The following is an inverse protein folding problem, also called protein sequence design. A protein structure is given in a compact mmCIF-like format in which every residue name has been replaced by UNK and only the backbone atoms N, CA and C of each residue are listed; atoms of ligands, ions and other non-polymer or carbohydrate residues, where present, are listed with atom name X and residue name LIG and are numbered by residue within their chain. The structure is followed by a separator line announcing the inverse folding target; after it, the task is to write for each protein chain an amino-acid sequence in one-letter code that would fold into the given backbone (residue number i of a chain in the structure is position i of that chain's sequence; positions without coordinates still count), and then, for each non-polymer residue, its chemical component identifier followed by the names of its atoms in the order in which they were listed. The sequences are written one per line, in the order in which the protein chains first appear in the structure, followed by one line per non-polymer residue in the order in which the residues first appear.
data_IF_551992873287
#
_entry.id   IF_551992873287
#
_cell.length_a   1.000
_cell.length_b   1.000
_cell.length_c   1.000
_cell.angle_alpha   90.00
_cell.angle_beta   90.00
_cell.angle_gamma   90.00
#
_symmetry.space_group_name_H-M   'P 1'
#
loop_
_entity.id
_entity.type
_entity.pdbx_description
1 polymer ?
#
# COMPACT_ATOMS: atom_id res chain seq x y z
N UNK A 1 -23.49 0.38 -2.68
CA UNK A 1 -22.83 1.11 -3.52
C UNK A 1 -22.03 2.24 -2.30
N UNK A 2 -20.41 1.83 -2.42
CA UNK A 2 -19.94 2.91 -2.10
C UNK A 2 -19.36 4.39 -2.54
N UNK A 3 -19.27 5.61 -2.31
CA UNK A 3 -19.06 6.95 -2.76
C UNK A 3 -17.78 7.19 -3.24
N UNK A 4 -16.50 6.23 -2.38
CA UNK A 4 -14.94 6.34 -2.49
C UNK A 4 -14.48 5.23 -2.13
N UNK A 5 -13.39 4.90 -2.70
CA UNK A 5 -12.35 3.65 -2.49
C UNK A 5 -10.89 4.21 -2.07
N UNK A 6 -10.46 3.85 -0.86
CA UNK A 6 -9.28 4.12 -0.44
C UNK A 6 -8.33 3.22 -0.87
N UNK A 7 -7.46 3.09 -1.43
CA UNK A 7 -6.32 2.15 -1.64
C UNK A 7 -5.18 2.39 -1.10
N UNK A 8 -4.56 2.08 -0.32
CA UNK A 8 -2.67 1.64 -0.36
C UNK A 8 -2.15 1.41 -1.27
N UNK A 9 -0.95 2.16 -1.10
CA UNK A 9 0.03 1.98 -2.84
C UNK A 9 0.82 0.85 -2.72
N UNK A 10 1.76 0.55 -1.38
CA UNK A 10 2.88 -0.36 -1.56
C UNK A 10 2.15 -1.85 -1.03
N UNK A 11 2.06 -3.10 -2.34
CA UNK A 11 1.58 -3.98 -2.09
C UNK A 11 0.47 -3.92 -2.87
N UNK A 12 -0.52 -2.62 -2.83
CA UNK A 12 -1.98 -2.81 -3.52
C UNK A 12 -1.64 -2.67 -4.84
N UNK A 13 -1.59 -1.36 -5.00
CA UNK A 13 -1.15 -0.73 -6.26
C UNK A 13 0.39 -0.84 -7.28
N UNK A 14 1.27 -1.22 -6.62
CA UNK A 14 2.22 -1.82 -6.71
C UNK A 14 2.75 -2.74 -6.16
N UNK A 15 3.48 -3.89 -6.34
CA UNK A 15 4.61 -4.79 -5.59
C UNK A 15 5.80 -4.47 -5.42
N UNK A 16 6.02 -3.68 -4.35
CA UNK A 16 6.91 -3.42 -3.89
C UNK A 16 8.19 -3.85 -2.86
N UNK A 17 7.46 -5.13 -2.47
CA UNK A 17 8.40 -5.34 -0.81
C UNK A 17 9.30 -6.20 -1.40
N UNK A 18 9.31 -6.93 -2.44
CA UNK A 18 10.13 -7.66 -2.96
C UNK A 18 11.64 -6.79 -4.12
N UNK A 19 10.96 -5.97 -4.39
CA UNK A 19 11.69 -4.76 -5.00
C UNK A 19 12.69 -4.10 -4.15
N UNK A 20 11.57 -3.41 -2.74
CA UNK A 20 12.61 -2.74 -1.44
C UNK A 20 13.63 -4.10 -0.56
N UNK A 21 13.18 -5.12 -0.37
CA UNK A 21 13.90 -5.86 0.08
C UNK A 21 15.34 -6.46 -0.92
N UNK A 22 15.19 -6.45 -2.13
CA UNK A 22 16.33 -6.80 -2.52
C UNK A 22 17.24 -5.38 -2.71
N UNK A 23 17.09 -4.27 -3.02
CA UNK A 23 17.67 -2.97 -3.15
C UNK A 23 18.71 -3.23 -1.57
N UNK A 24 17.83 -3.15 -1.17
CA UNK A 24 18.35 -3.43 0.91
C UNK A 24 19.61 -4.34 0.65
N UNK A 25 19.32 -5.97 0.30
CA UNK A 25 20.18 -6.74 0.11
C UNK A 25 21.80 -6.00 -0.65
N UNK A 26 21.16 -5.72 -1.81
CA UNK A 26 22.16 -4.94 -2.65
C UNK A 26 23.06 -4.00 -1.96
N UNK A 27 22.38 -3.00 -1.67
CA UNK A 27 23.31 -1.81 -0.71
C UNK A 27 23.91 -2.73 0.43
N UNK A 28 23.41 -3.54 1.29
CA UNK A 28 24.57 -4.01 2.21
C UNK A 28 25.61 -4.88 1.75
N UNK A 29 24.85 -5.92 0.61
CA UNK A 29 26.25 -6.35 0.06
C UNK A 29 27.48 -5.66 -0.54
N UNK A 30 27.02 -4.56 -1.14
CA UNK A 30 27.96 -3.41 -1.64
C UNK A 30 28.80 -2.97 -0.13
N UNK A 31 28.50 -3.01 0.96
CA UNK A 31 28.96 -2.96 1.82
C UNK A 31 29.96 -3.96 2.89
N UNK A 32 29.44 -5.14 2.28
CA UNK A 32 30.09 -6.33 2.91
C UNK A 32 29.82 -7.54 3.81
N UNK A 33 28.76 -7.05 3.65
CA UNK A 33 27.48 -8.26 4.31
C UNK A 33 27.04 -9.58 3.35
N UNK A 34 26.70 -10.27 3.78
CA UNK A 34 26.13 -11.55 3.24
C UNK A 34 25.02 -12.19 3.49
N UNK A 35 24.25 -12.69 3.09
CA UNK A 35 22.99 -13.51 2.75
C UNK A 35 22.37 -14.15 2.30
N UNK A 36 22.32 -15.72 2.21
CA UNK A 36 21.79 -16.49 2.04
C UNK A 36 20.79 -16.48 1.05
N UNK A 37 19.95 -15.84 1.15
CA UNK A 37 18.56 -15.63 0.55
C UNK A 37 17.91 -13.94 1.14
N UNK A 38 17.30 -13.29 0.50
CA UNK A 38 17.04 -12.05 0.60
C UNK A 38 15.62 -12.43 1.65
N UNK A 39 15.70 -11.53 2.88
CA UNK A 39 14.62 -11.60 3.70
C UNK A 39 13.32 -11.06 3.25
N UNK A 40 12.46 -11.40 3.85
CA UNK A 40 10.47 -10.77 3.80
C UNK A 40 10.66 -10.01 5.06
N UNK A 41 10.70 -8.79 4.54
CA UNK A 41 10.67 -7.66 5.49
C UNK A 41 8.66 -7.17 5.40
N UNK A 42 7.96 -7.44 4.64
CA UNK A 42 6.66 -7.10 4.39
C UNK A 42 5.58 -6.93 5.42
N UNK A 43 5.42 -6.03 5.86
CA UNK A 43 4.45 -6.17 7.60
C UNK A 43 5.07 -5.25 8.15
N UNK A 44 6.48 -4.93 8.09
CA UNK A 44 7.47 -4.72 9.37
C UNK A 44 8.30 -2.96 9.27
N UNK A 45 7.74 -2.15 10.23
CA UNK A 45 7.97 -0.89 10.15
C UNK A 45 9.70 -0.76 9.88
N UNK A 46 9.93 0.21 9.79
CA UNK A 46 11.76 0.39 9.22
C UNK A 46 12.45 0.42 10.34
N UNK A 47 12.35 0.79 11.56
CA UNK A 47 13.18 0.13 12.46
C UNK A 47 13.17 -1.36 12.77
N UNK A 48 12.43 -2.28 12.76
CA UNK A 48 12.41 -3.35 13.03
C UNK A 48 13.31 -3.72 12.10
N UNK A 49 13.13 -3.36 10.24
CA UNK A 49 13.87 -4.14 9.24
C UNK A 49 15.49 -3.97 9.79
N UNK A 50 15.51 -2.70 10.16
CA UNK A 50 17.17 -2.44 10.05
C UNK A 50 17.27 -2.97 11.13
N UNK A 51 16.83 -2.93 12.52
CA UNK A 51 17.56 -3.72 14.04
C UNK A 51 17.85 -5.10 13.25
N UNK A 52 16.78 -5.72 12.42
CA UNK A 52 16.86 -7.32 12.07
C UNK A 52 18.21 -7.48 11.26
N UNK A 53 18.28 -6.29 9.94
CA UNK A 53 19.39 -6.31 9.09
C UNK A 53 21.09 -6.08 10.04
N UNK A 54 20.96 -5.42 11.37
CA UNK A 54 22.49 -4.95 11.63
C UNK A 54 21.89 -5.30 13.15
N UNK A 55 21.87 -6.43 13.93
CA UNK A 55 21.65 -6.56 15.30
C UNK A 55 22.65 -5.80 16.10
N UNK A 56 22.54 -5.33 17.23
CA UNK A 56 23.49 -5.40 17.92
C UNK A 56 24.44 -4.61 18.35
N UNK A 57 24.52 -3.79 16.84
CA UNK A 57 25.69 -2.17 16.34
C UNK A 57 24.84 -1.24 16.28
N UNK A 58 24.52 -0.76 16.82
CA UNK A 58 23.75 0.71 16.65
C UNK A 58 24.09 1.83 15.74
N UNK A 59 25.09 1.85 15.92
CA UNK A 59 26.46 2.97 15.55
C UNK A 59 26.20 2.60 13.90
N UNK A 60 27.08 1.38 13.21
CA UNK A 60 26.60 0.76 12.70
C UNK A 60 25.58 1.02 11.39
N UNK A 61 24.47 0.49 12.16
CA UNK A 61 23.17 0.30 11.83
C UNK A 61 22.57 1.81 11.36
N UNK A 62 23.03 3.14 12.08
CA UNK A 62 22.46 3.89 12.10
C UNK A 62 23.17 5.13 10.28
N UNK A 63 24.66 4.25 10.18
CA UNK A 63 25.41 4.90 9.33
C UNK A 63 25.06 4.16 7.99
N UNK A 64 24.49 2.88 7.96
CA UNK A 64 24.63 2.46 6.77
C UNK A 64 23.28 2.59 6.40
N UNK A 65 22.10 2.91 7.42
CA UNK A 65 20.65 3.20 7.07
C UNK A 65 20.77 4.77 6.44
N UNK A 66 21.34 5.97 7.11
CA UNK A 66 21.64 7.10 6.32
C UNK A 66 22.15 7.06 5.05
N UNK A 67 22.96 5.97 4.59
CA UNK A 67 23.73 5.28 3.25
C UNK A 67 22.82 4.92 2.31
N UNK A 68 21.85 4.12 3.11
CA UNK A 68 20.75 3.89 2.54
C UNK A 68 20.23 4.81 1.67
N UNK A 69 19.79 5.85 1.76
CA UNK A 69 18.82 7.17 1.57
C UNK A 69 19.43 6.88 0.32
N UNK A 70 20.57 7.99 0.02
CA UNK A 70 21.51 8.06 -0.70
C UNK A 70 21.29 6.94 -1.95
N UNK A 71 21.45 5.83 -1.01
CA UNK A 71 21.44 4.51 -2.61
C UNK A 71 20.14 4.46 -3.06
N UNK A 72 19.07 4.33 -2.30
CA UNK A 72 17.53 4.53 -2.61
C UNK A 72 17.20 5.23 -3.89
N UNK A 73 17.91 6.27 -3.87
CA UNK A 73 17.58 7.57 -5.09
C UNK A 73 18.51 7.32 -5.82
N UNK A 74 19.43 6.56 -5.89
CA UNK A 74 20.29 6.33 -6.97
C UNK A 74 19.88 4.77 -7.45
N UNK A 75 19.24 4.47 -6.97
CA UNK A 75 18.35 3.12 -7.09
C UNK A 75 16.60 3.21 -7.20
N UNK A 76 16.33 4.40 -7.84
CA UNK A 76 14.64 4.34 -8.10
C UNK A 76 13.99 3.41 -8.21
N UNK A 77 12.80 3.29 -7.68
CA UNK A 77 11.62 1.92 -7.50
C UNK A 77 11.04 1.94 -9.35
N UNK A 78 11.74 1.04 -9.72
CA UNK A 78 11.03 1.24 -11.41
C UNK A 78 9.47 0.65 -10.73
N UNK A 79 8.92 1.96 -11.17
CA UNK A 79 7.31 2.03 -11.00
C UNK A 79 6.29 1.02 -11.67
N UNK A 80 6.40 1.39 -13.24
CA UNK A 80 6.21 0.68 -14.00
C UNK A 80 6.32 -0.90 -14.68
N UNK A 81 7.48 -1.67 -14.13
CA UNK A 81 7.14 -2.94 -13.76
C UNK A 81 7.20 -3.35 -12.37
N UNK A 82 6.75 -2.69 -11.28
CA UNK A 82 6.39 -3.57 -10.37
C UNK A 82 4.82 -2.70 -9.86
N UNK A 83 4.42 -1.92 -10.98
CA UNK A 83 2.90 -1.78 -10.84
C UNK A 83 1.69 -3.18 -10.99
N UNK A 84 0.74 -2.56 -10.36
CA UNK A 84 -0.31 -3.82 -10.12
C UNK A 84 -0.57 -3.79 -11.32
N UNK A 85 -1.11 -4.28 -12.39
CA UNK A 85 -1.70 -3.79 -13.65
C UNK A 85 -3.53 -4.14 -13.76
N UNK A 86 -3.85 -4.60 -12.68
CA UNK A 86 -5.20 -4.34 -12.02
C UNK A 86 -5.35 -2.86 -11.69
N UNK A 87 -4.42 -1.88 -11.76
CA UNK A 87 -4.67 -0.91 -10.82
C UNK A 87 -5.41 0.72 -11.79
N UNK A 88 -5.19 1.02 -12.69
CA UNK A 88 -5.72 1.46 -13.80
C UNK A 88 -6.87 1.07 -14.34
N UNK A 89 -6.95 -0.15 -14.61
CA UNK A 89 -8.56 -0.74 -14.90
C UNK A 89 -9.19 -0.57 -14.23
N UNK A 90 -9.38 -0.86 -12.76
CA UNK A 90 -10.18 -0.69 -11.77
C UNK A 90 -10.55 0.67 -11.44
N UNK A 91 -9.95 1.30 -11.33
CA UNK A 91 -10.02 2.59 -10.74
C UNK A 91 -10.77 3.38 -12.17
N UNK A 92 -10.39 3.06 -13.29
CA UNK A 92 -11.42 3.70 -14.34
C UNK A 92 -12.63 3.38 -13.98
N UNK A 93 -12.65 2.02 -14.25
CA UNK A 93 -13.75 0.92 -13.75
C UNK A 93 -14.38 1.58 -12.75
N UNK A 94 -14.08 2.05 -11.46
CA UNK A 94 -14.74 2.55 -10.32
C UNK A 94 -15.50 3.94 -10.61
N UNK A 95 -14.54 4.70 -10.98
CA UNK A 95 -14.64 6.11 -11.76
C UNK A 95 -15.66 6.36 -12.59
N UNK A 96 -15.54 5.13 -13.46
CA UNK A 96 -17.07 5.56 -14.64
C UNK A 96 -18.35 5.13 -13.90
N UNK A 97 -18.22 4.44 -12.61
CA UNK A 97 -19.01 4.05 -11.84
C UNK A 97 -19.35 5.09 -10.81
N UNK A 98 -19.15 6.40 -11.07
CA UNK A 98 -19.29 7.54 -9.90
C UNK A 98 -18.78 7.30 -8.59
N UNK A 99 -17.96 6.53 -8.49
CA UNK A 99 -17.00 5.91 -6.95
C UNK A 99 -15.73 6.88 -7.50
N UNK A 100 -15.07 7.40 -6.14
CA UNK A 100 -14.21 8.21 -6.35
C UNK A 100 -13.22 7.45 -5.56
N UNK A 101 -11.92 7.40 -6.44
CA UNK A 101 -10.40 6.94 -5.85
C UNK A 101 -9.45 7.61 -5.45
N UNK A 102 -8.82 7.14 -3.86
CA UNK A 102 -8.03 7.81 -3.64
C UNK A 102 -6.80 7.49 -3.66
N UNK A 103 -5.39 7.53 -3.10
CA UNK A 103 -4.48 6.93 -2.79
C UNK A 103 -4.06 7.02 -1.40
N UNK A 104 -3.63 6.34 -0.38
CA UNK A 104 -3.61 6.57 1.32
C UNK A 104 -1.93 5.57 1.17
N UNK A 105 -1.22 6.48 1.44
CA UNK A 105 0.32 5.48 1.37
C UNK A 105 0.85 5.93 2.60
N UNK A 106 1.54 5.15 3.09
CA UNK A 106 3.22 5.93 3.85
C UNK A 106 3.76 6.25 3.25
N UNK A 107 4.31 5.98 2.15
CA UNK A 107 5.25 6.67 1.44
C UNK A 107 5.17 8.16 1.09
N UNK A 108 6.26 8.85 1.40
CA UNK A 108 6.18 10.48 0.80
C UNK A 108 6.10 10.84 -0.65
N UNK A 109 5.35 12.00 -0.33
CA UNK A 109 4.29 12.44 -1.23
C UNK A 109 5.08 12.41 -2.79
N UNK A 110 6.38 12.92 -2.60
CA UNK A 110 7.20 12.23 -4.13
C UNK A 110 6.92 11.09 -4.86
N UNK A 111 7.64 9.98 -4.19
CA UNK A 111 6.99 8.79 -4.64
C UNK A 111 5.81 8.47 -5.01
N UNK A 112 4.70 8.97 -4.43
CA UNK A 112 3.29 8.43 -4.63
C UNK A 112 3.37 9.42 -6.24
N UNK A 113 3.78 10.60 -5.72
CA UNK A 113 3.77 11.37 -7.76
C UNK A 113 4.51 10.33 -8.50
N UNK A 114 5.68 10.55 -8.39
CA UNK A 114 6.24 9.93 -9.39
C UNK A 114 5.42 8.28 -9.81
N UNK A 115 4.85 7.30 -8.54
CA UNK A 115 3.92 6.21 -8.80
C UNK A 115 3.23 6.60 -9.92
N UNK A 116 2.13 7.52 -9.76
CA UNK A 116 1.39 8.15 -10.31
C UNK A 116 1.49 8.13 -11.98
N UNK A 117 2.49 9.37 -11.84
CA UNK A 117 3.05 9.27 -13.37
C UNK A 117 3.36 8.17 -14.70
N UNK A 118 4.50 7.88 -13.50
CA UNK A 118 4.84 6.56 -14.46
C UNK A 118 3.83 5.32 -14.94
N UNK A 119 2.83 5.25 -13.82
CA UNK A 119 1.90 4.14 -13.79
C UNK A 119 0.59 4.71 -14.98
N UNK A 120 0.38 6.09 -14.68
CA UNK A 120 -1.09 7.21 -15.18
C UNK A 120 -2.12 6.67 -14.64
N UNK A 121 -2.15 6.27 -13.44
CA UNK A 121 -2.73 6.30 -12.79
C UNK A 121 -3.79 7.52 -12.67
N UNK A 122 -2.44 8.74 -12.24
CA UNK A 122 -3.44 10.29 -12.08
C UNK A 122 -4.49 10.50 -12.38
N UNK A 123 -5.65 10.29 -13.66
CA UNK A 123 -6.47 10.53 -14.23
C UNK A 123 -7.73 10.18 -13.59
N UNK A 124 -7.44 8.98 -12.54
CA UNK A 124 -8.43 8.38 -11.88
C UNK A 124 -8.25 8.60 -10.37
N UNK A 125 -7.47 9.32 -10.07
CA UNK A 125 -6.99 9.42 -8.69
C UNK A 125 -7.44 10.79 -8.31
N UNK A 126 -8.50 10.77 -7.30
CA UNK A 126 -9.29 12.45 -6.81
C UNK A 126 -8.68 12.48 -5.82
N UNK A 127 -7.88 11.81 -5.28
CA UNK A 127 -6.97 13.01 -3.96
C UNK A 127 -5.69 11.93 -3.83
N UNK A 128 -4.56 11.85 -3.19
CA UNK A 128 -3.85 11.55 -2.70
C UNK A 128 -2.78 12.02 -1.42
N UNK A 129 -2.84 11.31 -0.52
CA UNK A 129 -2.55 11.58 0.78
C UNK A 129 -1.40 10.54 1.40
N UNK A 130 -0.57 11.49 2.32
CA UNK A 130 0.97 11.06 2.59
C UNK A 130 0.92 10.83 3.75
N UNK A 131 0.95 9.28 4.35
CA UNK A 131 1.15 9.42 6.22
C UNK A 131 2.17 10.24 6.41
N UNK A 132 3.30 10.68 5.39
CA UNK A 132 4.19 11.48 6.32
C UNK A 132 3.77 12.93 6.33
N UNK A 133 2.67 13.50 5.87
CA UNK A 133 1.68 14.30 6.11
C UNK A 133 0.58 14.56 7.42
N UNK A 134 0.96 13.05 8.01
CA UNK A 134 -0.08 13.14 9.62
C UNK A 134 0.36 12.92 10.06
N UNK A 135 0.02 13.23 11.54
CA UNK A 135 0.55 13.33 13.00
C UNK A 135 0.71 11.77 13.54
N UNK A 136 -0.05 10.88 13.20
CA UNK A 136 0.09 10.00 13.53
C UNK A 136 0.19 8.84 12.07
N UNK A 137 1.45 7.28 12.08
CA UNK A 137 0.79 6.15 11.13
C UNK A 137 0.34 5.52 11.82
N UNK A 138 0.04 4.50 10.46
CA UNK A 138 -0.74 3.47 10.62
C UNK A 138 0.30 2.75 11.46
N UNK A 139 -0.73 2.26 12.25
CA UNK A 139 -2.26 1.42 12.68
C UNK A 139 -3.41 2.45 13.02
N UNK A 140 -2.93 4.02 13.37
CA UNK A 140 -3.95 5.28 13.38
C UNK A 140 -4.67 5.34 12.21
N UNK A 141 -5.97 5.34 12.30
CA UNK A 141 -6.97 6.02 11.36
C UNK A 141 -6.77 7.16 10.53
N UNK A 142 -5.82 8.06 11.06
CA UNK A 142 -5.71 9.32 10.77
C UNK A 142 -5.98 10.02 8.98
N UNK A 143 -4.72 9.21 8.24
CA UNK A 143 -4.61 9.08 7.00
C UNK A 143 -6.10 8.68 5.91
N UNK A 144 -6.62 7.39 6.65
CA UNK A 144 -7.91 7.61 5.68
C UNK A 144 -9.46 8.12 6.19
N UNK A 145 -9.17 8.68 7.62
CA UNK A 145 -10.09 9.66 7.90
C UNK A 145 -9.64 11.22 7.23
N UNK A 146 -8.47 11.18 6.95
CA UNK A 146 -8.32 12.51 6.33
C UNK A 146 -8.65 12.99 4.99
N UNK A 147 -8.25 11.50 4.15
CA UNK A 147 -8.78 11.45 3.04
C UNK A 147 -10.54 11.42 2.83
N UNK A 148 -11.52 10.73 3.84
CA UNK A 148 -12.40 10.57 4.03
C UNK A 148 -12.95 12.11 4.41
N UNK A 149 -12.44 13.03 4.78
CA UNK A 149 -12.68 14.45 5.22
C UNK A 149 -12.77 15.37 3.95
N UNK A 150 -11.41 15.31 3.15
CA UNK A 150 -10.84 15.76 1.91
C UNK A 150 -12.12 15.36 1.23
N UNK A 151 -12.19 13.95 0.57
CA UNK A 151 -13.66 13.86 0.07
C UNK A 151 -15.10 14.51 0.82
N UNK A 152 -14.75 14.76 1.80
CA UNK A 152 -16.50 14.95 2.36
C UNK A 152 -17.47 13.35 2.15
N UNK A 153 -16.97 12.41 2.40
CA UNK A 153 -17.64 10.88 2.59
C UNK A 153 -17.56 10.77 3.93
N UNK A 154 -18.01 9.77 4.65
CA UNK A 154 -18.29 9.23 5.46
C UNK A 154 -17.32 7.92 5.26
N UNK A 155 -17.20 7.10 6.32
CA UNK A 155 -16.78 5.38 6.67
C UNK A 155 -17.79 4.42 6.25
N UNK A 156 -18.73 4.61 6.70
CA UNK A 156 -19.47 3.79 5.99
C UNK A 156 -19.83 3.50 4.59
N UNK A 157 -19.44 4.90 3.57
CA UNK A 157 -19.77 5.11 2.17
C UNK A 157 -18.67 4.86 1.37
N UNK A 158 -17.06 3.90 2.64
CA UNK A 158 -15.83 3.51 1.94
C UNK A 158 -15.51 2.40 1.89
N UNK A 159 -14.75 1.63 1.13
CA UNK A 159 -13.77 0.83 1.06
C UNK A 159 -12.50 1.30 1.06
N UNK A 160 -11.75 0.67 2.14
CA UNK A 160 -9.77 0.60 2.10
C UNK A 160 -10.23 -0.78 1.66
N UNK A 161 -9.24 0.02 0.83
CA UNK A 161 -7.99 -1.95 -0.03
C UNK A 161 -6.89 -1.61 0.48
N UNK A 162 -6.24 -3.01 1.33
CA UNK A 162 -4.70 -2.74 1.67
C UNK A 162 -4.35 -4.03 1.84
N UNK A 163 -3.36 -4.71 2.38
CA UNK A 163 -2.73 -5.70 1.85
C UNK A 163 -1.94 -5.71 3.70
N UNK A 164 -1.56 -5.12 4.54
CA UNK A 164 -0.66 -5.08 5.50
C UNK A 164 -1.74 -5.43 7.01
N UNK A 165 -1.20 -6.01 7.99
CA UNK A 165 -2.07 -6.09 9.10
C UNK A 165 -2.13 -4.62 10.06
N UNK A 166 -0.91 -3.58 9.31
CA UNK A 166 -0.89 -2.40 10.33
C UNK A 166 -2.41 -1.48 9.34
N UNK A 167 -1.84 -1.41 7.96
CA UNK A 167 -3.14 -0.87 7.71
C UNK A 167 -4.38 -1.44 7.44
N UNK A 168 -4.67 -2.40 7.65
CA UNK A 168 -6.13 -3.14 7.85
C UNK A 168 -6.54 -2.49 9.28
N UNK A 169 -5.81 -2.78 10.25
CA UNK A 169 -5.70 -1.70 11.22
C UNK A 169 -6.37 -0.63 11.38
N UNK A 170 -5.84 0.74 10.61
CA UNK A 170 -5.84 1.47 10.23
C UNK A 170 -7.14 1.92 9.60
N UNK A 171 -7.30 0.70 8.17
CA UNK A 171 -8.59 1.07 8.00
C UNK A 171 -10.06 0.74 8.59
N UNK A 172 -9.70 -0.47 9.56
CA UNK A 172 -10.80 -0.89 10.47
C UNK A 172 -11.17 0.45 11.70
N UNK A 173 -10.14 1.07 12.06
CA UNK A 173 -10.18 1.98 13.00
C UNK A 173 -11.02 3.03 12.64
N UNK A 174 -10.86 3.17 10.86
CA UNK A 174 -11.58 4.68 10.67
C UNK A 174 -13.28 4.33 10.37
N UNK A 175 -13.51 3.11 10.91
CA UNK A 175 -14.93 2.56 10.34
C UNK A 175 -15.41 2.09 9.17
N UNK A 176 -14.63 2.17 8.09
CA UNK A 176 -14.68 1.40 6.92
C UNK A 176 -15.05 0.01 6.43
N UNK A 177 -15.29 -0.34 5.55
CA UNK A 177 -14.98 -1.55 5.08
C UNK A 177 -13.70 -1.52 4.85
N UNK A 178 -13.21 -3.11 4.92
CA UNK A 178 -11.25 -3.01 4.95
C UNK A 178 -11.58 -4.39 3.93
N UNK A 179 -11.58 -4.47 2.80
CA UNK A 179 -10.91 -5.17 1.51
C UNK A 179 -9.41 -5.71 1.62
N UNK A 180 -9.00 -6.90 2.17
CA UNK A 180 -7.60 -6.92 1.66
C UNK A 180 -7.39 -7.82 0.29
N UNK A 181 -5.89 -7.35 -0.36
CA UNK A 181 -5.99 -8.01 -1.08
C UNK A 181 -4.98 -9.10 -0.79
N UNK A 182 -4.70 -10.11 -1.04
CA UNK A 182 -3.95 -11.43 -1.04
C UNK A 182 -2.49 -10.85 -0.92
N UNK A 183 -1.22 -11.22 -0.97
CA UNK A 183 0.20 -10.99 -0.96
C UNK A 183 0.49 -11.84 -2.15
N UNK A 184 1.41 -11.16 -2.77
CA UNK A 184 2.08 -11.91 -3.96
C UNK A 184 2.47 -13.34 -3.26
N UNK A 185 2.85 -14.54 -4.19
CA UNK A 185 3.62 -15.47 -4.01
C UNK A 185 4.77 -15.02 -3.45
N UNK A 186 5.55 -15.20 -2.13
CA UNK A 186 6.86 -15.18 -1.20
C UNK A 186 6.54 -13.80 -0.51
N UNK A 187 5.46 -13.57 0.22
CA UNK A 187 4.71 -12.36 0.88
C UNK A 187 4.29 -12.89 2.06
N UNK A 188 4.22 -13.15 3.33
CA UNK A 188 3.39 -13.49 4.44
C UNK A 188 2.49 -12.09 5.25
N UNK A 189 1.45 -12.51 5.14
CA UNK A 189 0.86 -11.05 5.91
C UNK A 189 -0.14 -11.68 6.23
N UNK A 190 -0.19 -11.25 7.98
CA UNK A 190 -1.74 -11.15 8.61
C UNK A 190 -2.79 -10.70 8.24
N UNK A 191 -3.50 -11.03 7.81
CA UNK A 191 -4.73 -10.54 7.03
C UNK A 191 -6.28 -10.45 7.78
N UNK A 192 -6.23 -11.40 8.71
CA UNK A 192 -7.28 -12.11 9.52
C UNK A 192 -8.14 -10.94 9.91
N UNK A 193 -7.77 -9.41 10.11
CA UNK A 193 -8.66 -8.42 10.82
C UNK A 193 -9.64 -7.88 9.75
N UNK A 194 -9.25 -8.27 8.60
CA UNK A 194 -9.74 -7.21 7.18
C UNK A 194 -11.01 -8.00 7.23
N UNK A 195 -12.55 -7.38 6.77
CA UNK A 195 -13.93 -7.50 6.23
C UNK A 195 -14.26 -9.17 4.99
N UNK A 196 -13.06 -8.64 4.32
CA UNK A 196 -12.57 -9.41 3.22
C UNK A 196 -11.30 -9.13 3.02
N UNK A 197 -11.05 -10.89 1.84
CA UNK A 197 -10.04 -10.72 1.52
C UNK A 197 -10.58 -10.93 -0.38
N UNK A 198 -9.65 -10.53 -1.24
CA UNK A 198 -9.83 -10.36 -2.58
C UNK A 198 -8.07 -11.16 -3.06
N UNK A 199 -8.44 -12.02 -4.49
CA UNK A 199 -7.75 -12.29 -5.05
C UNK A 199 -7.03 -11.31 -5.84
N UNK A 200 -7.41 -10.32 -6.22
CA UNK A 200 -7.46 -9.26 -6.98
C UNK A 200 -8.13 -8.15 -7.65
N UNK A 201 -7.66 -7.04 -7.36
CA UNK A 201 -8.43 -5.39 -7.46
C UNK A 201 -9.27 -6.01 -7.88
N UNK A 202 -9.55 -6.63 -9.32
CA UNK A 202 -11.03 -6.40 -10.27
C UNK A 202 -12.43 -6.72 -8.91
N UNK A 203 -12.07 -7.44 -8.14
CA UNK A 203 -12.97 -7.92 -6.82
C UNK A 203 -13.27 -6.67 -6.38
N UNK A 204 -12.97 -5.54 -6.08
CA UNK A 204 -13.23 -4.42 -5.59
C UNK A 204 -14.29 -3.92 -6.26
N UNK A 205 -14.18 -3.90 -7.53
CA UNK A 205 -15.69 -3.12 -8.09
C UNK A 205 -16.90 -3.90 -8.24
N UNK A 206 -17.27 -4.95 -8.01
CA UNK A 206 -18.24 -5.40 -7.71
C UNK A 206 -18.55 -5.00 -6.13
N UNK A 207 -17.91 -5.17 -5.25
CA UNK A 207 -17.87 -4.69 -4.12
C UNK A 207 -18.16 -3.24 -4.19
N UNK A 208 -17.66 -2.61 -4.48
CA UNK A 208 -18.11 -1.05 -4.44
C UNK A 208 -19.16 -0.54 -4.79
N UNK A 209 -19.44 -1.19 -6.08
CA UNK A 209 -20.67 -0.72 -7.40
C UNK A 209 -22.00 -1.26 -6.35
N UNK A 210 -21.82 -2.79 -6.51
CA UNK A 210 -22.63 -3.85 -6.45
C UNK A 210 -22.74 -4.29 -7.68
N UNK A 211 -23.36 -5.67 -7.50
CA UNK A 211 -23.23 -6.79 -8.93
C UNK A 211 -23.64 -6.12 -9.76
N UNK A 212 -22.67 -5.48 -11.16
CA UNK A 212 -23.12 -5.30 -12.00
C UNK A 212 -24.09 -6.10 -13.21
N UNK A 213 -25.20 -5.88 -13.03
CA UNK A 213 -26.19 -6.61 -13.80
C UNK A 213 -26.49 -8.07 -13.04
N UNK A 214 -27.64 -8.10 -11.92
CA UNK A 214 -28.62 -9.14 -11.73
C UNK A 214 -28.11 -11.24 -10.95
N UNK A 215 -26.80 -10.84 -10.92
CA UNK A 215 -26.59 -11.86 -9.38
C UNK A 215 -25.96 -11.31 -8.33
N UNK A 216 -26.61 -11.51 -7.58
CA UNK A 216 -26.23 -11.32 -6.32
C UNK A 216 -25.16 -12.54 -5.55
N UNK A 217 -23.67 -11.97 -5.11
CA UNK A 217 -22.90 -12.66 -5.06
C UNK A 217 -23.13 -12.66 -3.96
N UNK A 218 -23.58 -13.90 -2.92
CA UNK A 218 -23.57 -14.58 -1.26
C UNK A 218 -22.09 -14.74 -0.59
N UNK A 219 -22.14 -13.76 0.04
CA UNK A 219 -20.31 -14.92 0.95
C UNK A 219 -21.39 -15.14 2.56
N UNK A 220 -20.71 -16.67 2.41
CA UNK A 220 -21.06 -17.25 3.34
C UNK A 220 -20.46 -16.94 4.68
#
# INVERSE_FOLDING_TARGET
MARAVLFDMDGVLAFTEQFYNQRRVDYLVGKGFRFDAVPDFSGSNDRAIWEALVPGDAELRRVLHDGYRAYSDAHPTPWRKVANPDAVPVMRDLREGGVRCAICSSSYPELIREFMEATGTGPYVSLAISGQECSAFKPDPEIYLTAMGRLGVSAKDCVVVEDSPIGIRAGKASGALVCALTPRPGVSLDQGEADVVVGSLREVVPLALGPVGGKAVSYV
#
